data_IF_965550168426
#
_entry.id   IF_965550168426
#
_cell.length_a   1.000
_cell.length_b   1.000
_cell.length_c   1.000
_cell.angle_alpha   90.00
_cell.angle_beta   90.00
_cell.angle_gamma   90.00
#
_symmetry.space_group_name_H-M   'P 1'
#
loop_
_entity.id
_entity.type
_entity.pdbx_description
1 polymer ?
#
# COMPACT_ATOMS: atom_id res chain seq x y z
N UNK A 1 17.10 -15.16 -14.54
CA UNK A 1 17.05 -15.63 -13.21
C UNK A 1 15.91 -14.70 -12.56
N UNK A 2 14.75 -14.55 -12.29
CA UNK A 2 14.33 -13.58 -11.75
C UNK A 2 14.22 -13.97 -10.06
N UNK A 3 14.24 -13.25 -9.47
CA UNK A 3 13.96 -13.04 -7.68
C UNK A 3 13.17 -12.16 -7.63
N UNK A 4 12.26 -11.98 -6.31
CA UNK A 4 11.57 -10.88 -5.61
C UNK A 4 11.94 -10.63 -4.07
N UNK A 5 11.75 -9.38 -3.32
CA UNK A 5 12.36 -9.09 -1.99
C UNK A 5 11.63 -9.88 -1.55
N UNK A 6 12.26 -10.17 -0.40
CA UNK A 6 11.09 -11.38 0.56
C UNK A 6 11.61 -10.68 2.10
N UNK A 7 11.90 -8.89 2.10
CA UNK A 7 12.26 -8.33 3.52
C UNK A 7 11.01 -7.26 3.50
N UNK A 8 10.48 -6.77 4.11
CA UNK A 8 9.14 -5.50 3.97
C UNK A 8 10.10 -4.17 3.59
N UNK A 9 11.72 -4.17 3.61
CA UNK A 9 12.22 -2.94 2.51
C UNK A 9 13.44 -3.36 2.34
N UNK A 10 13.97 -3.30 1.20
CA UNK A 10 15.68 -4.04 1.07
C UNK A 10 16.66 -2.83 -0.10
N UNK A 11 17.32 -2.10 0.45
CA UNK A 11 18.51 -0.87 -0.26
C UNK A 11 18.81 -1.56 -1.28
N UNK A 12 18.57 -1.40 -2.76
CA UNK A 12 19.89 -1.47 -3.90
C UNK A 12 21.10 -0.61 -3.63
N UNK A 13 21.98 -0.58 -3.80
CA UNK A 13 23.62 -0.07 -3.32
C UNK A 13 24.30 0.02 -4.49
N UNK A 14 25.52 1.17 -4.44
CA UNK A 14 26.07 1.39 -5.76
C UNK A 14 27.24 -0.22 -5.63
N UNK A 15 27.86 -0.45 -4.75
CA UNK A 15 28.57 -1.69 -4.94
C UNK A 15 28.35 -2.07 -3.36
N UNK A 16 28.81 -3.60 -3.50
CA UNK A 16 29.24 -4.62 -2.29
C UNK A 16 29.56 -3.89 -0.43
N UNK A 17 28.45 -3.41 0.05
CA UNK A 17 28.61 -3.02 1.31
C UNK A 17 29.25 -4.24 2.44
N UNK A 18 30.46 -2.78 2.53
CA UNK A 18 31.33 -3.47 3.75
C UNK A 18 30.77 -2.57 5.14
N UNK A 19 30.40 -2.74 6.12
CA UNK A 19 31.08 -1.62 7.06
C UNK A 19 29.96 -0.71 6.45
N UNK A 20 29.21 0.00 5.69
CA UNK A 20 28.18 0.97 5.65
C UNK A 20 28.38 1.98 4.41
N UNK A 21 29.96 1.75 3.67
CA UNK A 21 30.64 2.32 2.68
C UNK A 21 30.21 2.83 1.44
N UNK A 22 28.63 2.46 1.47
CA UNK A 22 28.09 2.22 0.49
C UNK A 22 27.18 3.23 0.33
N UNK A 23 26.80 4.03 -1.23
CA UNK A 23 25.41 4.45 -1.22
C UNK A 23 24.07 3.67 -1.70
N UNK A 24 23.43 3.99 -0.60
CA UNK A 24 21.71 3.85 -0.89
C UNK A 24 21.55 4.32 -2.27
N UNK A 25 21.20 3.70 -3.35
CA UNK A 25 20.40 4.20 -4.94
C UNK A 25 19.15 4.19 -4.56
N UNK A 26 18.34 3.41 -4.15
CA UNK A 26 16.51 3.37 -3.75
C UNK A 26 16.72 2.26 -2.55
N UNK A 27 15.65 2.24 -2.21
CA UNK A 27 14.91 1.79 -1.44
C UNK A 27 14.04 1.19 -1.83
N UNK A 28 13.81 -0.45 -2.49
CA UNK A 28 13.43 -1.58 -2.72
C UNK A 28 12.23 -2.03 -1.94
N UNK A 29 10.55 -1.65 -2.57
CA UNK A 29 9.57 -2.47 -1.92
C UNK A 29 9.48 -3.86 -1.65
N UNK A 30 9.09 -4.42 -0.39
CA UNK A 30 8.31 -5.54 -0.30
C UNK A 30 7.81 -6.55 -1.73
N UNK A 31 7.78 -7.64 -1.79
CA UNK A 31 7.99 -8.15 -3.39
C UNK A 31 7.96 -7.34 -4.52
N UNK A 32 9.19 -6.41 -4.58
CA UNK A 32 8.93 -6.25 -6.06
C UNK A 32 10.47 -6.88 -6.69
N UNK A 33 9.87 -7.39 -8.16
CA UNK A 33 11.10 -8.71 -8.86
C UNK A 33 11.72 -7.79 -9.38
N UNK A 34 13.13 -8.45 -9.33
CA UNK A 34 14.62 -8.17 -9.75
C UNK A 34 15.22 -9.01 -10.86
N UNK A 35 15.95 -9.11 -11.42
CA UNK A 35 16.38 -9.66 -12.73
C UNK A 35 18.32 -9.84 -12.30
N UNK A 36 18.15 -10.86 -11.35
CA UNK A 36 20.14 -11.50 -11.12
C UNK A 36 20.81 -11.36 -12.62
N UNK A 37 21.91 -10.34 -12.65
CA UNK A 37 22.95 -9.73 -13.08
C UNK A 37 24.33 -10.91 -12.71
N UNK A 38 24.58 -10.95 -11.66
CA UNK A 38 25.61 -11.15 -11.11
C UNK A 38 25.73 -11.92 -9.56
N UNK A 39 26.23 -13.15 -9.89
CA UNK A 39 26.68 -13.91 -8.48
C UNK A 39 28.05 -13.42 -7.67
N UNK A 40 28.32 -12.35 -7.25
CA UNK A 40 29.54 -12.33 -6.45
C UNK A 40 30.10 -13.10 -6.05
N UNK A 41 31.38 -13.04 -5.63
CA UNK A 41 31.74 -13.96 -4.78
C UNK A 41 31.62 -13.84 -3.42
N UNK A 42 31.02 -12.93 -2.62
CA UNK A 42 30.22 -12.37 -1.49
C UNK A 42 28.94 -12.22 -1.98
N UNK A 43 28.02 -12.60 -0.72
CA UNK A 43 26.71 -12.56 -0.53
C UNK A 43 25.69 -11.73 -0.92
N UNK A 44 26.69 -10.79 -1.65
CA UNK A 44 26.27 -9.38 -2.03
C UNK A 44 26.17 -9.83 -3.60
N UNK A 45 24.58 -9.93 -3.84
CA UNK A 45 24.64 -10.34 -6.14
C UNK A 45 24.09 -8.75 -6.63
N UNK A 46 24.66 -8.47 -7.88
CA UNK A 46 23.91 -7.31 -8.72
C UNK A 46 22.67 -7.74 -9.53
N UNK A 47 21.83 -7.21 -9.10
CA UNK A 47 20.23 -7.01 -9.48
C UNK A 47 20.05 -6.22 -10.89
N UNK A 48 19.46 -6.26 -11.92
CA UNK A 48 18.51 -5.08 -12.32
C UNK A 48 17.10 -5.01 -11.69
N UNK A 49 16.39 -3.68 -10.92
CA UNK A 49 15.37 -3.57 -10.77
C UNK A 49 14.09 -4.09 -11.91
N UNK A 50 13.33 -4.46 -12.25
CA UNK A 50 12.59 -4.71 -13.35
C UNK A 50 11.53 -3.65 -13.36
N UNK A 51 11.03 -3.50 -14.63
CA UNK A 51 10.48 -2.19 -14.94
C UNK A 51 11.17 -1.02 -14.68
N UNK A 52 12.74 -0.52 -14.45
CA UNK A 52 13.48 0.35 -14.67
C UNK A 52 14.86 0.01 -15.09
N UNK A 53 15.25 1.60 -15.35
CA UNK A 53 16.71 1.09 -16.17
C UNK A 53 18.01 0.71 -14.16
N UNK A 54 17.54 0.80 -13.31
CA UNK A 54 18.25 1.07 -12.21
C UNK A 54 18.73 -0.61 -11.63
N UNK A 55 20.54 -0.42 -11.65
CA UNK A 55 21.06 -1.60 -11.62
C UNK A 55 21.66 -1.58 -10.40
N UNK A 56 21.88 -2.57 -9.49
CA UNK A 56 23.18 -2.59 -8.04
C UNK A 56 23.08 -3.40 -7.21
N UNK A 57 23.51 -3.40 -5.85
CA UNK A 57 23.70 -4.65 -5.81
C UNK A 57 22.90 -4.51 -4.24
N UNK A 58 22.62 -5.84 -4.12
CA UNK A 58 21.74 -6.23 -2.77
C UNK A 58 22.39 -7.68 -2.21
N UNK A 59 21.49 -7.45 -0.77
CA UNK A 59 22.29 -8.92 -0.07
C UNK A 59 21.31 -9.88 -0.54
N UNK A 60 21.81 -11.16 -0.94
CA UNK A 60 21.53 -12.59 -1.66
C UNK A 60 20.51 -12.96 -0.28
N UNK A 61 20.47 -13.00 0.80
CA UNK A 61 19.52 -13.75 1.63
C UNK A 61 18.11 -12.94 1.46
N UNK A 62 18.17 -11.47 1.44
CA UNK A 62 16.82 -10.74 1.41
C UNK A 62 15.92 -10.47 0.18
N UNK A 63 16.28 -11.86 -1.00
CA UNK A 63 15.70 -12.02 -2.00
C UNK A 63 15.08 -13.40 -2.21
N UNK A 64 14.16 -13.73 -2.77
CA UNK A 64 14.04 -15.49 -2.79
C UNK A 64 13.79 -15.61 -4.33
N UNK A 65 14.14 -16.79 -4.87
CA UNK A 65 13.83 -17.45 -6.33
C UNK A 65 12.25 -17.35 -6.60
N UNK A 66 12.35 -16.71 -7.89
CA UNK A 66 10.35 -16.66 -8.70
C UNK A 66 10.94 -17.90 -8.94
N UNK A 67 10.09 -18.88 -8.68
CA UNK A 67 9.43 -20.00 -9.64
C UNK A 67 8.80 -20.30 -10.95
N UNK A 68 9.28 -19.96 -12.05
CA UNK A 68 8.82 -19.95 -12.95
C UNK A 68 8.47 -20.85 -13.57
N UNK A 69 8.38 -22.24 -13.24
CA UNK A 69 7.90 -23.09 -13.39
C UNK A 69 6.52 -23.22 -12.81
N UNK A 70 6.14 -22.36 -11.88
CA UNK A 70 4.62 -22.68 -11.42
C UNK A 70 4.04 -21.63 -12.34
N UNK A 71 2.88 -21.77 -13.26
CA UNK A 71 2.12 -20.85 -13.30
C UNK A 71 1.21 -20.22 -12.62
N UNK A 72 1.89 -19.90 -11.66
CA UNK A 72 0.37 -19.34 -10.65
C UNK A 72 0.43 -17.76 -11.11
N UNK A 73 -0.50 -17.44 -11.18
CA UNK A 73 -0.97 -15.10 -11.34
C UNK A 73 -0.04 -14.52 -10.27
N UNK A 74 0.18 -15.27 -9.46
CA UNK A 74 1.27 -14.75 -8.28
C UNK A 74 2.77 -14.19 -8.71
N UNK A 75 2.86 -14.83 -9.85
CA UNK A 75 4.98 -14.28 -9.90
C UNK A 75 4.53 -13.31 -11.04
N UNK A 76 3.17 -13.31 -11.20
CA UNK A 76 3.80 -11.79 -12.31
C UNK A 76 4.04 -10.59 -11.36
N UNK A 77 4.66 -9.63 -11.99
CA UNK A 77 5.03 -9.00 -11.22
C UNK A 77 4.18 -7.96 -11.33
N UNK A 78 4.99 -7.00 -9.44
CA UNK A 78 4.02 -5.94 -9.11
C UNK A 78 4.70 -4.69 -9.97
N UNK A 79 3.21 -4.09 -10.53
CA UNK A 79 2.89 -3.08 -11.46
C UNK A 79 3.82 -1.56 -10.43
N UNK A 80 4.74 -1.63 -10.05
CA UNK A 80 5.15 -0.63 -8.88
C UNK A 80 6.37 0.60 -9.89
N UNK A 81 5.47 1.73 -10.04
CA UNK A 81 6.17 3.15 -9.96
C UNK A 81 7.26 3.10 -9.20
N UNK A 82 8.46 3.64 -9.72
CA UNK A 82 9.26 4.89 -8.33
C UNK A 82 8.52 6.19 -7.88
N UNK A 83 8.87 6.61 -7.17
CA UNK A 83 8.40 7.98 -6.82
C UNK A 83 8.26 8.87 -8.01
N UNK A 84 7.08 9.76 -7.90
CA UNK A 84 7.44 10.19 -8.87
C UNK A 84 7.60 11.38 -8.57
N UNK A 85 8.47 12.74 -10.05
CA UNK A 85 9.00 13.98 -9.41
C UNK A 85 8.72 15.05 -9.30
N UNK A 86 7.27 15.26 -9.69
CA UNK A 86 5.88 16.09 -9.39
C UNK A 86 5.22 15.41 -8.05
N UNK A 87 5.03 13.85 -8.00
CA UNK A 87 3.99 13.07 -7.27
C UNK A 87 3.92 14.18 -5.87
N UNK A 88 3.53 15.11 -5.34
CA UNK A 88 3.15 15.97 -4.19
C UNK A 88 2.09 15.69 -3.23
N UNK A 89 2.23 16.49 -2.58
CA UNK A 89 0.52 16.62 -1.02
C UNK A 89 -0.47 18.19 -1.61
N UNK A 90 0.79 18.98 -2.47
CA UNK A 90 0.36 20.10 -3.32
C UNK A 90 -0.21 19.89 -4.98
N UNK A 91 0.19 18.62 -5.75
CA UNK A 91 -0.28 18.24 -6.89
C UNK A 91 -1.38 17.16 -6.97
N UNK A 92 -2.02 17.22 -8.00
CA UNK A 92 -2.60 16.00 -8.50
C UNK A 92 -2.01 15.16 -9.82
N UNK A 93 -1.21 15.65 -9.56
CA UNK A 93 -0.13 15.20 -10.98
C UNK A 93 0.38 13.75 -10.42
N UNK A 94 0.72 12.95 -11.32
CA UNK A 94 1.20 11.75 -10.93
C UNK A 94 0.47 10.75 -9.37
N UNK A 95 -0.25 10.78 -8.99
CA UNK A 95 -1.36 10.52 -8.15
C UNK A 95 -1.12 8.86 -8.33
N UNK A 96 -0.57 8.33 -9.30
CA UNK A 96 -0.47 6.80 -9.85
C UNK A 96 0.80 6.62 -9.10
N UNK A 97 1.81 7.22 -8.90
CA UNK A 97 2.90 7.05 -8.20
C UNK A 97 3.31 7.21 -6.82
N UNK A 98 4.05 6.64 -6.16
CA UNK A 98 4.25 7.33 -4.66
C UNK A 98 4.92 9.14 -4.63
N UNK A 99 4.95 8.96 -3.54
CA UNK A 99 5.47 10.80 -3.45
C UNK A 99 6.71 10.50 -2.75
N UNK A 100 7.67 11.63 -3.91
CA UNK A 100 9.25 11.14 -3.27
C UNK A 100 9.90 12.09 -2.32
N UNK A 101 8.93 13.13 -1.53
CA UNK A 101 9.49 14.10 -0.70
C UNK A 101 9.86 13.47 0.31
N UNK A 102 11.50 13.53 0.72
CA UNK A 102 11.84 12.90 1.98
C UNK A 102 11.65 13.48 3.26
N UNK A 103 10.84 14.87 3.44
CA UNK A 103 10.33 14.89 4.16
C UNK A 103 9.33 14.26 5.41
N UNK A 104 8.39 13.75 4.45
CA UNK A 104 7.53 12.76 4.35
C UNK A 104 8.26 11.42 5.54
N UNK A 105 8.03 11.13 6.76
CA UNK A 105 8.58 10.35 7.39
C UNK A 105 7.64 9.15 7.27
N UNK A 106 9.01 7.79 7.18
CA UNK A 106 8.13 6.55 7.01
C UNK A 106 7.60 6.21 8.27
N UNK A 107 6.93 4.86 8.61
CA UNK A 107 6.57 4.61 9.84
C UNK A 107 8.14 4.16 10.68
N UNK A 108 8.01 4.69 12.11
CA UNK A 108 9.45 3.79 12.51
C UNK A 108 9.02 2.13 13.25
N UNK A 109 9.89 1.46 13.20
CA UNK A 109 9.63 0.31 13.40
C UNK A 109 10.52 -0.45 14.68
N UNK A 110 11.26 0.59 15.37
CA UNK A 110 11.95 0.17 16.43
C UNK A 110 10.99 -0.18 17.76
N UNK A 111 10.21 0.41 18.21
CA UNK A 111 9.22 -0.15 18.77
C UNK A 111 7.68 0.56 18.60
N UNK A 112 6.81 -0.11 19.77
CA UNK A 112 5.73 0.11 19.48
C UNK A 112 5.36 1.86 19.81
N UNK A 113 5.98 2.33 20.79
CA UNK A 113 6.18 3.81 20.78
C UNK A 113 6.03 4.77 19.30
N UNK A 114 7.47 4.37 19.21
CA UNK A 114 7.80 4.99 17.75
C UNK A 114 6.95 4.74 16.83
N UNK A 115 6.49 3.15 16.63
CA UNK A 115 5.52 3.08 15.53
C UNK A 115 4.36 3.70 15.96
N UNK A 116 3.55 4.01 16.22
CA UNK A 116 2.66 4.72 17.19
C UNK A 116 2.72 6.30 16.95
N UNK A 117 3.20 6.94 17.00
CA UNK A 117 4.33 8.32 17.22
C UNK A 117 4.58 8.50 15.94
N UNK A 118 4.85 7.69 15.01
CA UNK A 118 5.22 8.19 13.14
C UNK A 118 3.80 7.62 12.69
N UNK A 119 3.28 6.82 13.10
CA UNK A 119 1.83 7.07 11.88
C UNK A 119 1.02 8.02 12.79
N UNK A 120 1.05 9.09 13.52
CA UNK A 120 0.45 10.34 13.96
C UNK A 120 0.98 11.13 13.45
N UNK A 121 2.38 11.00 12.96
CA UNK A 121 2.89 12.17 12.62
C UNK A 121 2.59 11.85 10.48
N UNK A 122 2.61 10.64 9.96
CA UNK A 122 1.95 10.21 8.50
C UNK A 122 0.84 11.27 9.05
N UNK A 123 -0.01 10.86 9.53
CA UNK A 123 -1.54 11.12 9.33
C UNK A 123 -1.39 13.19 9.22
N UNK A 124 -0.60 13.44 10.03
CA UNK A 124 -0.72 14.84 10.22
C UNK A 124 0.03 15.33 9.21
N UNK A 125 1.23 14.72 8.45
CA UNK A 125 1.98 15.43 6.79
C UNK A 125 1.04 15.52 6.09
N UNK A 126 0.84 14.04 5.84
CA UNK A 126 -0.38 13.75 4.95
C UNK A 126 -1.54 14.91 4.69
N UNK A 127 -2.36 14.82 6.22
CA UNK A 127 -2.98 15.59 6.29
C UNK A 127 -4.35 15.66 4.98
N UNK A 128 -4.94 14.85 4.96
CA UNK A 128 -5.67 14.30 4.32
C UNK A 128 -6.67 15.79 4.11
N UNK A 129 -7.09 15.93 5.25
CA UNK A 129 -8.97 17.38 5.03
C UNK A 129 -7.91 18.43 4.67
N UNK A 130 -6.47 18.86 4.23
CA UNK A 130 -6.03 19.87 3.57
C UNK A 130 -5.43 19.62 2.30
N UNK A 131 -4.80 18.71 2.27
CA UNK A 131 -3.61 18.60 1.35
C UNK A 131 -4.21 18.02 -0.09
N UNK A 132 -3.97 19.17 -1.75
CA UNK A 132 -4.76 19.75 -2.46
C UNK A 132 -4.27 17.78 -3.09
N UNK A 133 -3.87 17.10 -2.83
CA UNK A 133 -3.68 15.74 -3.49
C UNK A 133 -4.87 15.16 -3.30
N UNK A 134 -5.80 15.00 -2.44
CA UNK A 134 -6.46 14.40 -1.81
C UNK A 134 -8.42 15.05 -1.75
N UNK A 135 -8.50 15.99 -2.09
CA UNK A 135 -9.39 16.76 -2.43
C UNK A 135 -10.29 16.56 -4.03
N UNK A 136 -11.30 15.89 -3.38
CA UNK A 136 -12.04 15.65 -4.52
C UNK A 136 -12.58 16.37 -5.20
N UNK A 137 -12.81 15.49 -6.73
CA UNK A 137 -13.39 16.85 -7.30
C UNK A 137 -15.07 16.11 -8.03
N UNK A 138 -15.35 16.85 -9.43
CA UNK A 138 -17.25 16.45 -9.21
C UNK A 138 -17.34 14.97 -9.76
N UNK A 139 -16.15 14.48 -10.19
CA UNK A 139 -16.41 13.07 -10.77
C UNK A 139 -15.66 11.74 -9.83
N UNK A 140 -14.78 12.10 -8.91
CA UNK A 140 -14.23 11.30 -8.03
C UNK A 140 -13.58 11.84 -6.69
N UNK A 141 -13.80 10.66 -5.97
CA UNK A 141 -13.29 10.58 -4.79
C UNK A 141 -11.61 9.61 -4.55
N UNK A 142 -10.85 10.16 -4.07
CA UNK A 142 -9.38 9.67 -3.56
C UNK A 142 -9.07 9.13 -3.25
N UNK A 143 -9.98 8.05 -2.25
CA UNK A 143 -10.01 7.30 -0.94
C UNK A 143 -8.12 6.22 -1.46
N UNK A 144 -8.96 5.82 -2.64
CA UNK A 144 -7.62 4.75 -3.00
C UNK A 144 -6.37 5.15 -3.13
N UNK A 145 -6.13 6.79 -3.02
CA UNK A 145 -4.59 7.08 -3.67
C UNK A 145 -4.56 7.50 -2.14
N UNK A 146 -5.17 8.19 -1.13
CA UNK A 146 -5.29 8.22 0.20
C UNK A 146 -4.41 6.94 1.32
N UNK A 147 -4.97 6.09 1.02
CA UNK A 147 -4.84 4.87 1.43
C UNK A 147 -3.47 4.03 1.14
N UNK A 148 -3.38 4.15 -0.54
CA UNK A 148 -1.92 4.07 -0.79
C UNK A 148 -0.80 4.96 -0.12
N UNK A 149 -1.30 6.26 -0.13
CA UNK A 149 0.54 7.14 0.25
C UNK A 149 0.26 6.74 1.73
N UNK A 150 -1.13 6.12 2.61
CA UNK A 150 -0.34 6.02 3.75
C UNK A 150 0.12 4.80 3.94
N UNK A 151 -0.23 3.87 3.27
CA UNK A 151 0.52 2.57 3.50
C UNK A 151 1.86 2.43 3.04
N UNK A 152 2.08 2.92 2.17
CA UNK A 152 3.70 3.33 1.31
C UNK A 152 3.78 4.23 2.52
N UNK A 153 3.71 5.18 3.22
CA UNK A 153 4.71 5.92 4.30
C UNK A 153 4.28 4.70 5.48
N UNK A 154 3.63 3.93 5.46
CA UNK A 154 3.17 3.16 6.72
C UNK A 154 4.33 1.90 6.47
N UNK A 155 5.07 1.75 5.43
CA UNK A 155 5.67 0.20 5.32
C UNK A 155 5.62 -0.59 4.86
N UNK A 156 3.91 -0.46 4.44
CA UNK A 156 2.58 -1.59 4.09
C UNK A 156 2.45 -1.71 2.61
N UNK A 157 2.49 -2.85 1.96
CA UNK A 157 2.01 -2.66 0.60
C UNK A 157 0.76 -3.26 0.16
N UNK A 158 -0.16 -2.22 -0.31
CA UNK A 158 -1.35 -2.11 -0.85
C UNK A 158 -0.80 -1.73 -2.44
N UNK A 159 -1.76 -2.59 -3.09
CA UNK A 159 -1.91 -2.23 -5.28
C UNK A 159 -2.71 -0.55 -4.90
N UNK A 160 -1.63 -0.20 -5.73
CA UNK A 160 -2.26 0.92 -6.87
C UNK A 160 -2.12 0.81 -8.26
N UNK A 161 -1.67 0.09 -8.80
CA UNK A 161 -2.21 -0.23 -10.10
C UNK A 161 -2.15 -1.66 -10.37
N UNK A 162 -2.70 -1.93 -11.60
CA UNK A 162 -3.13 -3.37 -12.26
C UNK A 162 -1.79 -3.67 -13.62
N UNK A 163 -1.64 -4.43 -13.90
CA UNK A 163 -1.44 -4.79 -15.33
C UNK A 163 -3.01 -4.89 -16.11
N UNK A 164 -2.83 -4.37 -17.35
CA UNK A 164 -3.93 -4.64 -18.34
C UNK A 164 -3.89 -6.18 -18.46
N UNK A 165 -5.21 -6.72 -18.82
CA UNK A 165 -5.26 -7.97 -19.51
C UNK A 165 -4.30 -8.57 -21.02
N UNK A 166 -3.70 -7.53 -21.52
CA UNK A 166 -2.88 -7.36 -22.66
C UNK A 166 -1.74 -7.71 -22.22
N UNK A 167 -1.11 -6.70 -21.39
CA UNK A 167 -0.23 -6.76 -20.50
C UNK A 167 0.31 -8.32 -19.49
N UNK A 168 -0.93 -8.66 -18.70
CA UNK A 168 -0.72 -9.78 -18.01
C UNK A 168 -0.54 -11.53 -19.18
N UNK A 169 -1.12 -11.18 -20.77
CA UNK A 169 -1.05 -12.09 -21.22
C UNK A 169 0.19 -12.72 -21.51
N UNK A 170 1.10 -10.81 -21.77
CA UNK A 170 2.74 -11.01 -22.21
C UNK A 170 3.41 -11.66 -21.00
N UNK A 171 3.17 -10.99 -19.76
CA UNK A 171 3.82 -11.30 -18.55
C UNK A 171 3.97 -12.83 -18.49
N UNK A 172 2.64 -13.61 -18.84
CA UNK A 172 2.31 -14.97 -18.67
C UNK A 172 3.27 -15.70 -19.59
N UNK A 173 3.60 -15.70 -21.03
CA UNK A 173 4.52 -15.62 -21.68
C UNK A 173 6.17 -15.77 -21.91
N UNK A 174 6.11 -15.03 -20.35
CA UNK A 174 8.08 -14.63 -20.35
C UNK A 174 8.13 -13.81 -20.82
N UNK A 175 7.33 -12.67 -21.39
CA UNK A 175 7.86 -11.61 -22.12
C UNK A 175 8.09 -10.56 -21.26
N UNK A 176 8.83 -9.62 -21.50
CA UNK A 176 9.30 -8.28 -20.72
C UNK A 176 7.77 -6.92 -21.06
N UNK A 177 7.09 -6.53 -20.45
CA UNK A 177 6.40 -5.32 -20.28
C UNK A 177 7.39 -4.22 -19.82
N UNK A 178 6.86 -3.53 -20.48
CA UNK A 178 7.19 -2.30 -20.21
C UNK A 178 5.94 -1.18 -19.28
N UNK A 179 6.61 -0.68 -18.09
CA UNK A 179 5.49 0.06 -17.42
C UNK A 179 5.30 1.32 -17.70
N UNK A 180 4.07 1.57 -18.09
CA UNK A 180 3.61 2.91 -18.56
C UNK A 180 2.19 2.87 -18.06
N UNK A 181 1.94 4.10 -17.96
CA UNK A 181 0.62 4.32 -17.38
C UNK A 181 -0.65 4.45 -18.53
N UNK A 182 -1.44 4.40 -18.03
CA UNK A 182 -2.50 4.33 -18.96
C UNK A 182 -2.22 3.31 -20.60
N UNK A 183 -1.39 2.92 -20.48
CA UNK A 183 -1.21 1.76 -21.54
C UNK A 183 -0.88 0.24 -21.06
N UNK A 184 -0.05 0.16 -20.62
CA UNK A 184 0.07 -1.58 -19.81
C UNK A 184 -0.29 -1.53 -18.42
N UNK A 185 -0.70 -0.37 -17.94
CA UNK A 185 -1.44 0.13 -16.52
C UNK A 185 -2.16 0.46 -16.39
N UNK A 186 -3.28 -0.20 -15.05
CA UNK A 186 -3.92 1.18 -14.87
C UNK A 186 -4.31 1.05 -13.32
N UNK A 187 -5.17 1.96 -12.68
CA UNK A 187 -5.10 2.26 -11.31
C UNK A 187 -6.25 1.23 -10.84
N UNK A 188 -5.62 0.49 -9.60
CA UNK A 188 -7.12 -0.19 -8.79
C UNK A 188 -7.82 1.17 -8.35
N UNK A 189 -9.04 0.74 -8.30
CA UNK A 189 -10.28 1.19 -8.06
C UNK A 189 -10.28 0.65 -6.50
N UNK A 190 -11.14 1.28 -5.67
CA UNK A 190 -11.69 0.29 -3.88
C UNK A 190 -12.24 -1.20 -4.69
N UNK A 191 -13.07 -1.03 -5.52
CA UNK A 191 -13.79 -2.62 -5.77
C UNK A 191 -12.53 -3.71 -5.90
N UNK A 192 -11.81 -3.06 -6.76
CA UNK A 192 -10.56 -4.05 -6.86
C UNK A 192 -9.47 -4.22 -6.39
N UNK A 193 -9.56 -3.23 -5.26
CA UNK A 193 -8.79 -3.27 -4.08
C UNK A 193 -9.51 -4.39 -3.03
N UNK A 194 -10.79 -4.45 -3.51
CA UNK A 194 -11.68 -5.30 -2.47
C UNK A 194 -11.02 -6.72 -2.85
N UNK A 195 -11.28 -6.71 -3.82
CA UNK A 195 -10.68 -8.58 -4.34
C UNK A 195 -9.37 -9.29 -4.68
N UNK A 196 -8.67 -7.92 -4.70
CA UNK A 196 -7.46 -8.37 -4.06
C UNK A 196 -6.89 -8.56 -2.94
N UNK A 197 -7.71 -7.87 -2.16
CA UNK A 197 -7.35 -8.47 -0.50
C UNK A 197 -8.32 -9.48 -0.04
N UNK A 198 -8.90 -10.48 -0.86
CA UNK A 198 -9.28 -11.78 -1.10
C UNK A 198 -9.17 -12.20 -1.65
N UNK A 199 -8.05 -12.47 -2.69
CA UNK A 199 -7.50 -13.43 -3.66
C UNK A 199 -5.65 -13.23 -2.70
N UNK A 200 -5.29 -12.12 -3.05
CA UNK A 200 -3.61 -12.41 -2.20
C UNK A 200 -3.11 -11.45 -1.07
N UNK A 201 -4.00 -10.95 -0.22
CA UNK A 201 -3.48 -9.94 0.49
C UNK A 201 -2.84 -10.31 1.82
N UNK A 202 -3.12 -11.34 1.98
CA UNK A 202 -2.30 -12.74 3.03
C UNK A 202 -1.16 -12.87 2.93
N UNK A 203 -0.68 -12.68 1.51
CA UNK A 203 0.74 -13.45 0.82
C UNK A 203 1.27 -12.04 1.02
N UNK A 204 0.82 -11.00 1.18
CA UNK A 204 1.76 -9.23 1.37
C UNK A 204 1.44 -9.07 3.04
N UNK A 205 0.76 -10.16 3.75
CA UNK A 205 1.45 -9.86 4.91
C UNK A 205 -0.12 -9.45 5.90
N UNK A 206 -0.98 -9.46 4.89
CA UNK A 206 -2.50 -9.00 5.54
C UNK A 206 -3.33 -10.08 6.17
N UNK A 207 -3.80 -9.81 7.40
CA UNK A 207 -4.39 -10.97 8.43
C UNK A 207 -5.70 -10.38 7.97
N UNK A 208 -6.85 -10.99 7.33
CA UNK A 208 -8.68 -10.73 7.71
C UNK A 208 -8.89 -11.04 8.98
N UNK A 209 -9.65 -9.62 9.53
CA UNK A 209 -10.46 -9.35 10.94
C UNK A 209 -11.68 -9.60 10.54
N UNK A 210 -12.57 -10.40 11.16
CA UNK A 210 -13.75 -10.74 11.14
C UNK A 210 -14.59 -9.39 12.04
N UNK A 211 -14.39 -8.63 12.60
CA UNK A 211 -15.31 -7.66 13.74
C UNK A 211 -13.92 -6.07 14.14
N UNK A 212 -14.31 -5.11 14.15
CA UNK A 212 -13.71 -3.84 14.18
C UNK A 212 -13.43 -3.54 15.27
N UNK A 213 -13.92 -4.15 16.57
CA UNK A 213 -13.34 -4.35 17.94
C UNK A 213 -12.02 -5.00 17.71
N UNK A 214 -11.79 -6.01 17.08
CA UNK A 214 -10.61 -6.52 17.14
C UNK A 214 -9.52 -5.83 16.32
N UNK A 215 -9.90 -5.50 15.50
CA UNK A 215 -8.92 -4.72 14.90
C UNK A 215 -8.91 -3.08 15.21
N UNK A 216 -9.70 -3.06 16.03
CA UNK A 216 -8.83 -1.42 16.81
C UNK A 216 -8.10 -1.63 17.86
N UNK A 217 -8.20 -3.08 18.69
CA UNK A 217 -7.27 -3.55 19.68
C UNK A 217 -5.99 -3.94 18.43
N UNK A 218 -6.15 -4.56 18.03
CA UNK A 218 -4.57 -4.51 17.33
C UNK A 218 -3.87 -3.88 16.60
N UNK A 219 -4.76 -2.70 15.96
CA UNK A 219 -4.03 -1.67 15.79
C UNK A 219 -3.34 -0.85 16.65
N UNK A 220 -3.88 -0.54 17.63
CA UNK A 220 -3.35 0.22 18.61
C UNK A 220 -2.29 -0.87 19.97
N UNK A 221 -2.69 -1.87 19.73
CA UNK A 221 -1.66 -2.47 20.74
C UNK A 221 -0.03 -3.06 20.16
N UNK A 222 0.03 -2.43 18.84
CA UNK A 222 0.91 -2.87 17.96
C UNK A 222 1.62 -1.75 17.12
N UNK A 223 1.02 -0.92 17.06
CA UNK A 223 0.94 0.55 16.36
C UNK A 223 0.88 -0.19 14.97
N UNK A 224 -0.15 -0.96 13.80
CA UNK A 224 -0.26 -1.47 12.97
C UNK A 224 -0.75 -0.92 12.01
N UNK A 225 -1.21 -1.17 10.93
CA UNK A 225 -2.38 -0.54 9.79
C UNK A 225 -3.70 -1.75 9.86
N UNK A 226 -5.11 -0.99 10.23
CA UNK A 226 -5.92 -1.35 9.74
C UNK A 226 -6.53 -1.14 8.35
N UNK A 227 -7.95 -1.78 8.04
CA UNK A 227 -8.13 -1.04 6.72
C UNK A 227 -9.27 -1.76 6.77
N UNK A 228 -10.81 -1.02 6.38
CA UNK A 228 -12.20 -1.22 6.14
C UNK A 228 -11.88 -0.73 4.27
N UNK A 229 -12.52 -2.06 3.97
CA UNK A 229 -12.88 -2.02 2.14
C UNK A 229 -14.36 -2.21 2.08
N UNK A 230 -15.00 -1.86 0.92
CA UNK A 230 -16.18 -1.68 1.05
C UNK A 230 -16.45 -1.79 -0.63
N UNK A 231 -17.41 -3.06 -0.94
CA UNK A 231 -17.53 -3.18 -2.24
C UNK A 231 -18.94 -2.74 -3.02
N UNK A 232 -19.17 -1.87 -3.79
CA UNK A 232 -20.68 -1.26 -4.14
C UNK A 232 -22.06 -2.39 -4.62
N UNK A 233 -22.73 -2.26 -4.24
CA UNK A 233 -24.04 -3.11 -5.04
C UNK A 233 -23.78 -2.70 -6.58
N UNK A 234 -23.56 -1.42 -6.88
CA UNK A 234 -23.70 -1.57 -8.47
C UNK A 234 -21.93 -1.39 -8.69
N UNK A 235 -21.95 -2.58 -9.80
CA UNK A 235 -20.39 -2.92 -10.08
C UNK A 235 -19.90 -1.32 -11.12
N UNK A 236 -20.64 -0.63 -11.91
CA UNK A 236 -19.51 0.68 -12.57
C UNK A 236 -19.80 1.52 -11.58
N UNK A 237 -20.08 1.48 -9.91
CA UNK A 237 -19.55 2.66 -9.27
C UNK A 237 -18.07 2.19 -8.40
N UNK A 238 -17.53 3.31 -8.30
CA UNK A 238 -16.60 3.00 -6.76
C UNK A 238 -17.08 2.73 -5.69
N UNK A 239 -16.45 1.43 -4.88
CA UNK A 239 -16.72 1.28 -3.83
C UNK A 239 -15.73 2.07 -2.78
N UNK A 240 -15.29 2.48 -1.57
CA UNK A 240 -14.86 2.80 -0.70
C UNK A 240 -14.02 2.30 0.50
N UNK A 241 -12.86 2.87 0.47
CA UNK A 241 -11.67 2.22 1.13
C UNK A 241 -11.10 3.46 2.07
N UNK A 242 -10.63 2.54 3.41
CA UNK A 242 -10.43 3.42 4.81
C UNK A 242 -9.09 2.73 5.51
N UNK A 243 -8.05 3.82 5.96
CA UNK A 243 -7.73 3.13 7.05
C UNK A 243 -7.79 3.27 8.32
N UNK A 244 -8.07 2.37 9.08
CA UNK A 244 -7.82 2.48 10.58
C UNK A 244 -6.83 2.33 11.26
N UNK A 245 -6.56 3.43 12.53
CA UNK A 245 -5.63 4.22 12.99
C UNK A 245 -5.15 4.18 14.74
N UNK A 246 -4.14 3.83 14.92
CA UNK A 246 -4.17 3.92 16.58
C UNK A 246 -4.84 5.12 17.03
N UNK A 247 -5.64 4.81 18.24
CA UNK A 247 -6.00 5.81 19.08
C UNK A 247 -5.37 6.61 19.77
N UNK A 248 -5.17 8.00 19.91
CA UNK A 248 -4.44 9.30 20.35
C UNK A 248 -5.16 9.45 21.59
N UNK A 249 -4.39 10.80 22.36
CA UNK A 249 -4.98 11.13 23.76
C UNK A 249 -6.81 11.84 23.04
N UNK A 250 -6.46 12.24 22.35
CA UNK A 250 -7.92 13.30 22.10
C UNK A 250 -8.59 12.56 21.01
N UNK A 251 -8.16 11.18 20.33
CA UNK A 251 -8.98 10.93 19.12
C UNK A 251 -9.13 9.19 19.50
N UNK A 252 -10.52 9.12 19.71
CA UNK A 252 -10.87 7.69 20.08
C UNK A 252 -11.45 6.97 18.97
N UNK A 253 -11.75 5.73 19.09
CA UNK A 253 -12.62 4.59 18.47
C UNK A 253 -14.12 4.81 19.29
N UNK A 254 -15.35 4.84 18.58
CA UNK A 254 -16.43 5.19 18.98
C UNK A 254 -16.76 3.38 20.33
N UNK A 255 -17.21 3.67 21.47
CA UNK A 255 -17.40 2.19 21.99
C UNK A 255 -18.89 2.53 22.61
N UNK A 256 -19.36 1.50 22.84
CA UNK A 256 -21.20 0.94 23.10
C UNK A 256 -20.39 -0.13 23.98
N UNK A 257 -20.91 0.21 25.42
CA UNK A 257 -20.92 -0.95 26.19
C UNK A 257 -19.43 -1.53 26.25
N UNK A 258 -18.41 -0.77 26.01
CA UNK A 258 -16.99 -1.34 26.58
C UNK A 258 -16.14 -2.14 24.54
N UNK A 259 -17.44 -2.15 24.14
CA UNK A 259 -16.79 -3.23 22.82
C UNK A 259 -16.79 -1.96 21.69
N UNK A 260 -15.67 -1.46 20.47
CA UNK A 260 -15.55 -0.04 19.54
C UNK A 260 -17.17 -0.80 18.83
N UNK A 261 -17.92 -0.14 18.63
CA UNK A 261 -18.39 0.06 17.02
C UNK A 261 -18.42 0.99 15.91
N UNK A 262 -17.40 1.80 16.24
CA UNK A 262 -17.16 2.25 15.17
C UNK A 262 -15.34 2.57 15.50
N UNK A 263 -14.64 1.74 15.00
CA UNK A 263 -13.08 2.33 14.91
C UNK A 263 -12.82 3.61 14.73
N UNK A 264 -11.23 3.90 14.78
CA UNK A 264 -10.85 5.07 14.91
C UNK A 264 -10.06 5.14 13.12
N UNK A 265 -10.56 5.87 12.19
CA UNK A 265 -10.63 5.91 10.98
C UNK A 265 -10.06 7.31 10.36
N UNK A 266 -9.09 7.26 9.59
CA UNK A 266 -8.69 8.57 8.48
C UNK A 266 -9.09 8.08 7.37
N UNK A 267 -9.62 9.10 5.86
CA UNK A 267 -10.14 9.21 5.31
C UNK A 267 -10.00 10.09 3.86
N UNK A 268 -10.20 9.86 2.84
CA UNK A 268 -10.23 10.90 1.54
C UNK A 268 -11.38 10.64 0.73
N UNK A 269 -12.53 10.78 1.43
CA UNK A 269 -13.97 10.34 0.41
C UNK A 269 -14.74 11.46 0.23
N UNK A 270 -16.26 11.30 0.43
CA UNK A 270 -17.12 12.34 0.07
C UNK A 270 -16.51 13.29 1.02
N UNK A 271 -16.18 13.26 2.35
CA UNK A 271 -15.43 13.94 3.26
C UNK A 271 -14.13 13.94 3.53
N UNK A 272 -13.03 14.68 3.45
CA UNK A 272 -11.52 13.98 4.02
C UNK A 272 -11.91 14.64 5.60
N UNK A 273 -11.18 13.09 6.28
CA UNK A 273 -11.09 13.50 7.95
C UNK A 273 -9.47 12.91 8.08
N UNK A 274 -9.16 13.44 9.17
CA UNK A 274 -7.71 13.32 9.28
C UNK A 274 -8.19 12.01 10.75
N UNK A 275 -9.37 12.28 11.16
CA UNK A 275 -9.48 11.06 12.39
C UNK A 275 -11.15 11.32 12.67
N UNK A 276 -11.91 10.48 12.44
CA UNK A 276 -13.44 9.84 12.35
C UNK A 276 -13.67 8.88 13.51
N UNK A 277 -14.68 8.67 14.04
CA UNK A 277 -15.35 7.47 14.67
C UNK A 277 -16.84 7.89 14.37
N UNK A 278 -17.27 8.52 14.99
CA UNK A 278 -18.78 8.42 14.85
C UNK A 278 -19.73 9.73 13.86
N UNK A 279 -19.08 10.59 13.20
CA UNK A 279 -19.23 11.29 12.12
C UNK A 279 -20.10 10.57 11.16
N UNK A 280 -19.27 9.37 10.63
CA UNK A 280 -20.17 8.37 9.84
C UNK A 280 -20.05 7.10 9.67
N UNK A 281 -21.38 6.99 11.17
CA UNK A 281 -21.87 5.55 11.49
C UNK A 281 -21.75 4.64 10.38
N UNK A 282 -21.45 3.48 10.76
CA UNK A 282 -21.97 2.34 9.84
C UNK A 282 -21.84 2.50 8.28
N UNK A 283 -20.63 3.47 7.65
CA UNK A 283 -20.90 3.83 6.59
C UNK A 283 -20.67 2.22 5.97
N UNK A 284 -19.61 1.21 6.24
CA UNK A 284 -19.60 0.45 5.36
C UNK A 284 -20.82 -0.55 5.09
N UNK A 285 -21.65 -0.48 6.06
CA UNK A 285 -22.75 -1.43 6.32
C UNK A 285 -24.38 -0.66 5.45
N UNK A 286 -24.35 0.66 5.40
CA UNK A 286 -24.97 0.83 4.76
C UNK A 286 -25.87 0.16 3.56
N UNK A 287 -27.06 -0.24 3.37
CA UNK A 287 -27.90 -1.13 2.30
C UNK A 287 -28.43 -0.49 1.67
N UNK A 288 -28.49 0.72 1.66
CA UNK A 288 -29.36 1.38 0.26
C UNK A 288 -28.93 0.74 -0.89
N UNK A 289 -29.28 0.37 -2.01
CA UNK A 289 -28.87 -0.26 -3.49
C UNK A 289 -28.14 0.88 -3.95
N UNK A 290 -28.80 1.78 -3.67
CA UNK A 290 -28.32 3.16 -5.00
C UNK A 290 -26.76 3.68 -4.48
N UNK A 291 -26.73 3.61 -3.06
CA UNK A 291 -25.18 4.39 -2.35
C UNK A 291 -25.02 3.95 -1.19
N UNK A 292 -25.22 2.21 -0.98
CA UNK A 292 -24.82 1.68 -0.11
C UNK A 292 -23.52 0.25 -0.48
N UNK A 293 -23.49 -0.74 0.10
CA UNK A 293 -22.47 -1.51 -0.67
C UNK A 293 -23.06 -3.17 0.20
N UNK A 294 -22.84 -3.63 -0.80
CA UNK A 294 -22.85 -5.33 -1.18
C UNK A 294 -22.58 -5.58 0.05
N UNK A 295 -20.69 -5.74 0.52
CA UNK A 295 -20.15 -6.33 1.72
C UNK A 295 -19.07 -5.17 2.21
N UNK A 296 -18.43 -5.57 2.94
CA UNK A 296 -17.39 -4.91 3.61
C UNK A 296 -16.27 -5.95 4.03
N UNK A 297 -15.24 -5.80 4.34
CA UNK A 297 -13.99 -6.16 4.79
C UNK A 297 -13.14 -5.60 5.58
N UNK A 298 -12.60 -6.32 6.61
CA UNK A 298 -11.34 -5.55 7.49
C UNK A 298 -10.53 -6.87 7.36
N UNK A 299 -8.86 -5.70 6.95
CA UNK A 299 -7.70 -6.41 7.01
C UNK A 299 -7.09 -5.40 8.02
N UNK A 300 -6.00 -6.47 8.62
CA UNK A 300 -4.54 -5.63 9.67
C UNK A 300 -3.48 -6.18 9.03
N UNK A 301 -2.53 -5.13 9.19
CA UNK A 301 -0.82 -5.82 9.08
C UNK A 301 0.14 -4.89 10.01
N UNK A 302 1.20 -5.77 10.15
CA UNK A 302 1.81 -5.20 11.50
C UNK A 302 2.42 -4.40 10.73
#
# INVERSE_FOLDING_TARGET
>A
MKYRVATPSLNLRDFPATQDNSKILIQIPFRHTVKLIEKTASDWWKVKLLNTEKEGFVFSKDIELVDETNQKSMDIEVPNFEPGAVASLDSKEETYKPIGDPSIPFRDLTSLESKLRSIRKIITVLNVSKSFRYQKDASDTYCNIYTFDYCFFAKVYIPRLRWTDKAIEQLEKGNEVSLVFDETVRPFYSNYIYDWFLQSGSEFGWERIDDVDELQKKVNANGGVGIICAKRFILNKSGHIVVVVPETDTDKAFRKDGKVIYPLQSQAGADNYNYFSEIRKDWWDNKDPEKGYAAAIFYYHE
#
